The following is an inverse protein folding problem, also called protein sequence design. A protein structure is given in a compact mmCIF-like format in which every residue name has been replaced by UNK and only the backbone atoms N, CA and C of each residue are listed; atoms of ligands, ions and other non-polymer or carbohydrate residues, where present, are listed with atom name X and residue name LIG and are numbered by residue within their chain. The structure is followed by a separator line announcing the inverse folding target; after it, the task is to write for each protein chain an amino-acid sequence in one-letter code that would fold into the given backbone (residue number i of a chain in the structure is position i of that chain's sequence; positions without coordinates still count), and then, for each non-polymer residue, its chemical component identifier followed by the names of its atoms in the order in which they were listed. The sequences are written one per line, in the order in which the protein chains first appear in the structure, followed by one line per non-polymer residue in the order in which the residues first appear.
data_IF_731600487504
#
_entry.id   IF_731600487504
#
_cell.length_a   1.000
_cell.length_b   1.000
_cell.length_c   1.000
_cell.angle_alpha   90.00
_cell.angle_beta   90.00
_cell.angle_gamma   90.00
#
_symmetry.space_group_name_H-M   'P 1'
#
loop_
_entity.id
_entity.type
_entity.pdbx_description
1 polymer ?
#
# COMPACT_ATOMS: atom_id res chain seq x y z
N UNK A 1 -12.46 -0.45 20.01
CA UNK A 1 -12.45 0.65 19.06
C UNK A 1 -11.59 -0.03 17.78
N UNK A 2 -10.44 -0.70 17.54
CA UNK A 2 -10.21 -1.71 16.57
C UNK A 2 -11.53 -2.48 15.87
N UNK A 3 -12.97 -3.13 16.86
CA UNK A 3 -13.74 -3.93 15.74
C UNK A 3 -14.74 -2.90 15.74
N UNK A 4 -14.85 -1.59 16.55
CA UNK A 4 -15.88 -0.95 16.03
C UNK A 4 -15.56 -0.18 14.78
N UNK A 5 -13.78 0.53 14.27
CA UNK A 5 -13.62 1.12 13.30
C UNK A 5 -13.44 -0.26 11.81
N UNK A 6 -13.29 -1.65 12.12
CA UNK A 6 -13.92 -2.54 11.22
C UNK A 6 -15.01 -2.53 10.50
N UNK A 7 -16.11 -2.61 11.43
CA UNK A 7 -17.24 -2.67 11.63
C UNK A 7 -17.70 -1.66 10.54
N UNK A 8 -17.30 -0.63 11.37
CA UNK A 8 -17.69 1.04 10.24
C UNK A 8 -17.32 0.66 8.89
N UNK A 9 -16.25 0.39 8.68
CA UNK A 9 -15.17 0.25 7.48
C UNK A 9 -16.36 -0.91 6.46
N UNK A 10 -16.45 -2.06 7.28
CA UNK A 10 -17.35 -3.34 6.44
C UNK A 10 -18.76 -2.45 6.45
N UNK A 11 -19.44 -2.16 7.02
CA UNK A 11 -20.84 -1.65 6.78
C UNK A 11 -20.65 -0.34 5.60
N UNK A 12 -19.70 0.29 5.64
CA UNK A 12 -19.85 1.34 4.47
C UNK A 12 -19.52 0.68 3.20
N UNK A 13 -18.51 -0.43 3.23
CA UNK A 13 -18.59 -1.04 2.09
C UNK A 13 -19.79 -1.79 1.40
N UNK A 14 -20.03 -2.38 2.27
CA UNK A 14 -21.64 -2.86 1.88
C UNK A 14 -22.92 -1.90 1.62
N UNK A 15 -22.91 -0.88 1.87
CA UNK A 15 -23.47 0.42 1.68
C UNK A 15 -23.11 1.14 0.51
N UNK A 16 -22.30 1.46 -0.21
CA UNK A 16 -21.47 1.94 -1.02
C UNK A 16 -20.92 0.99 -2.28
N UNK A 17 -20.77 -0.37 -2.11
CA UNK A 17 -20.83 -1.54 -3.17
C UNK A 17 -19.47 -1.55 -3.80
N UNK A 18 -18.51 -0.84 -2.55
CA UNK A 18 -16.83 -0.66 -3.00
C UNK A 18 -16.47 -1.89 -1.32
N UNK A 19 -15.18 -2.66 -2.13
CA UNK A 19 -14.76 -3.44 -1.69
C UNK A 19 -13.62 -2.71 -0.55
N UNK A 20 -13.64 -3.06 0.73
CA UNK A 20 -12.69 -2.80 1.27
C UNK A 20 -11.26 -3.91 2.15
N UNK A 21 -10.26 -3.25 2.07
CA UNK A 21 -9.07 -4.36 2.86
C UNK A 21 -9.11 -3.42 4.34
N UNK A 22 -8.57 -4.84 4.93
CA UNK A 22 -8.43 -4.14 5.92
C UNK A 22 -6.72 -3.82 6.46
N UNK A 23 -6.25 -2.59 6.81
CA UNK A 23 -4.95 -2.31 7.16
C UNK A 23 -4.21 -2.88 8.50
N UNK A 24 -3.55 -3.90 8.65
CA UNK A 24 -3.12 -4.32 9.38
C UNK A 24 -1.73 -3.96 10.01
N UNK A 25 -1.33 -3.08 10.94
CA UNK A 25 -0.49 -2.37 10.77
C UNK A 25 0.26 -2.79 12.73
N UNK A 26 1.71 -3.20 11.99
CA UNK A 26 2.55 -3.98 13.46
C UNK A 26 3.94 -3.12 13.23
N UNK A 27 4.41 -3.13 14.51
CA UNK A 27 5.59 -2.87 13.82
C UNK A 27 6.76 -3.55 14.80
N UNK A 28 6.50 -5.29 15.34
CA UNK A 28 7.34 -6.05 16.09
C UNK A 28 6.27 -7.06 15.22
N UNK A 29 6.95 -8.28 15.01
CA UNK A 29 7.27 -9.74 15.03
C UNK A 29 5.72 -9.95 16.08
N UNK A 30 5.62 -10.07 17.30
CA UNK A 30 4.76 -10.21 18.34
C UNK A 30 3.45 -9.59 18.12
N UNK A 31 3.69 -8.18 17.69
CA UNK A 31 2.55 -7.53 17.74
C UNK A 31 1.76 -7.74 15.93
N UNK A 32 2.02 -8.02 14.84
CA UNK A 32 1.83 -8.13 13.84
C UNK A 32 0.72 -9.83 13.67
N UNK A 33 1.55 -10.54 14.39
CA UNK A 33 0.76 -11.43 14.62
C UNK A 33 -0.40 -11.37 15.11
N UNK A 34 -0.31 -10.92 16.92
CA UNK A 34 -1.52 -10.78 17.26
C UNK A 34 -2.38 -10.04 16.72
N UNK A 35 -2.43 -9.04 16.31
CA UNK A 35 -3.15 -8.07 15.15
C UNK A 35 -3.89 -9.11 13.70
N UNK A 36 -3.08 -9.59 13.24
CA UNK A 36 -4.16 -10.70 12.40
C UNK A 36 -4.35 -11.73 12.78
N UNK A 37 -3.88 -12.47 14.01
CA UNK A 37 -4.94 -13.66 14.55
C UNK A 37 -6.11 -12.73 15.12
N UNK A 38 -6.22 -11.82 15.75
CA UNK A 38 -7.58 -11.19 16.43
C UNK A 38 -8.56 -10.41 14.67
N UNK A 39 -7.57 -9.97 13.37
CA UNK A 39 -8.67 -9.76 12.41
C UNK A 39 -8.80 -10.70 11.90
N UNK A 40 -8.60 -11.86 11.82
CA UNK A 40 -8.62 -13.25 11.16
C UNK A 40 -10.08 -13.34 12.12
N UNK A 41 -10.29 -13.40 13.51
CA UNK A 41 -11.84 -14.00 14.01
C UNK A 41 -12.60 -13.21 14.03
N UNK A 42 -12.14 -11.23 14.30
CA UNK A 42 -13.43 -10.70 13.35
C UNK A 42 -13.78 -10.08 12.38
N UNK A 43 -13.02 -10.80 11.35
CA UNK A 43 -13.86 -10.06 9.49
C UNK A 43 -13.19 -11.49 8.42
N UNK A 44 -14.15 -11.25 7.61
CA UNK A 44 -13.52 -11.99 6.50
C UNK A 44 -13.32 -11.25 5.12
N UNK A 45 -12.94 -10.64 5.56
CA UNK A 45 -12.31 -8.87 4.16
C UNK A 45 -11.45 -9.29 4.05
N UNK A 46 -10.59 -9.32 3.13
CA UNK A 46 -9.04 -9.21 2.50
C UNK A 46 -8.55 -8.19 3.30
N UNK A 47 -7.33 -8.78 4.23
CA UNK A 47 -6.31 -7.17 5.00
C UNK A 47 -5.19 -7.26 4.58
N UNK A 48 -4.32 -6.12 4.53
CA UNK A 48 -3.11 -5.80 4.47
C UNK A 48 -1.98 -5.78 5.78
N UNK A 49 -0.85 -6.79 5.52
CA UNK A 49 0.31 -7.38 5.95
C UNK A 49 1.06 -5.84 6.28
N UNK A 50 1.33 -5.14 7.03
CA UNK A 50 1.99 -3.82 7.13
C UNK A 50 2.72 -3.61 8.31
N UNK A 51 3.70 -3.41 7.83
CA UNK A 51 4.77 -2.93 8.50
C UNK A 51 5.91 -1.96 8.14
N UNK A 52 6.58 -1.29 8.62
CA UNK A 52 8.14 -0.53 8.76
C UNK A 52 9.49 -1.79 8.63
N UNK A 53 9.23 -2.27 9.32
CA UNK A 53 9.91 -3.83 9.94
C UNK A 53 9.44 -4.79 8.83
N UNK A 54 10.64 -5.31 7.99
CA UNK A 54 10.62 -6.39 7.04
C UNK A 54 10.81 -7.42 7.81
N UNK A 55 11.22 -7.73 9.29
CA UNK A 55 10.72 -9.47 9.97
C UNK A 55 9.30 -9.43 10.64
N UNK A 56 9.20 -7.95 10.77
CA UNK A 56 7.31 -7.78 11.30
C UNK A 56 6.88 -8.63 10.27
N UNK A 57 6.84 -7.83 8.72
CA UNK A 57 5.98 -7.89 7.71
C UNK A 57 6.00 -10.15 7.78
N UNK A 58 7.21 -10.73 7.45
CA UNK A 58 7.83 -11.89 7.49
C UNK A 58 7.12 -12.50 8.26
N UNK A 59 6.89 -12.22 9.75
CA UNK A 59 6.18 -13.17 10.49
C UNK A 59 4.47 -12.86 10.30
N UNK A 60 3.84 -11.72 10.33
CA UNK A 60 3.13 -11.78 9.80
C UNK A 60 2.46 -12.89 8.23
N UNK A 61 3.31 -12.64 7.44
CA UNK A 61 3.26 -13.60 6.05
C UNK A 61 3.28 -15.27 6.73
N UNK A 62 4.36 -15.25 7.24
CA UNK A 62 4.36 -17.03 8.17
C UNK A 62 3.18 -16.97 8.81
N UNK A 63 2.47 -16.41 9.43
CA UNK A 63 1.44 -16.88 10.36
C UNK A 63 0.15 -16.97 9.49
N UNK A 64 -0.36 -15.91 8.93
CA UNK A 64 -1.11 -16.13 7.53
C UNK A 64 -1.55 -17.45 7.04
N UNK A 65 -0.25 -18.00 6.32
CA UNK A 65 0.12 -19.05 5.74
C UNK A 65 -0.10 -20.20 6.93
N UNK A 66 0.33 -20.26 8.40
CA UNK A 66 0.27 -21.05 9.00
C UNK A 66 -1.23 -21.80 9.66
N UNK A 67 -2.14 -20.44 9.12
CA UNK A 67 -3.40 -20.37 9.86
C UNK A 67 -4.16 -20.57 8.54
N UNK A 68 -4.04 -20.80 7.31
CA UNK A 68 -4.99 -20.43 6.47
C UNK A 68 -5.45 -19.11 5.72
N UNK A 69 -4.90 -18.83 6.26
CA UNK A 69 -5.69 -16.71 5.93
C UNK A 69 -4.38 -16.23 4.49
N UNK A 70 -4.11 -16.94 3.61
CA UNK A 70 -3.08 -16.54 2.65
C UNK A 70 -3.90 -16.12 1.55
N UNK A 71 -5.32 -16.75 0.97
CA UNK A 71 -6.41 -15.64 0.18
C UNK A 71 -6.94 -14.38 0.56
N UNK A 72 -6.42 -14.32 2.09
CA UNK A 72 -7.07 -13.15 2.32
C UNK A 72 -5.94 -12.04 2.23
N UNK A 73 -4.85 -12.73 2.58
CA UNK A 73 -3.70 -11.18 3.23
C UNK A 73 -2.74 -10.95 1.80
N UNK A 74 -2.70 -9.64 2.18
CA UNK A 74 -1.99 -9.05 0.78
C UNK A 74 -0.73 -9.02 1.95
N UNK A 75 0.45 -8.76 1.15
CA UNK A 75 1.98 -8.31 1.73
C UNK A 75 2.03 -6.72 1.20
N UNK A 76 2.25 -5.97 2.32
CA UNK A 76 2.05 -4.75 2.00
C UNK A 76 3.54 -4.29 2.89
N UNK A 77 4.57 -4.29 2.19
CA UNK A 77 4.85 -4.27 0.82
C UNK A 77 6.52 -4.55 0.21
N UNK A 78 6.15 -5.30 -1.17
CA UNK A 78 7.92 -5.41 -2.08
C UNK A 78 8.09 -4.36 -2.63
N UNK A 79 8.98 -4.00 -1.96
CA UNK A 79 9.65 -2.19 -2.42
C UNK A 79 11.40 -2.58 -2.53
N UNK A 80 12.65 -1.39 -3.03
CA UNK A 80 13.69 -1.82 -2.86
C UNK A 80 14.39 -1.71 -2.18
N UNK A 81 14.01 -1.57 -0.85
CA UNK A 81 14.17 -1.83 0.70
C UNK A 81 14.79 -3.06 1.17
N UNK A 82 13.16 -3.96 0.36
CA UNK A 82 13.28 -5.43 1.27
C UNK A 82 15.08 -6.21 0.59
N UNK A 83 15.16 -6.68 2.22
CA UNK A 83 16.26 -7.39 1.52
C UNK A 83 16.05 -9.08 1.42
N UNK A 84 16.84 -9.79 0.41
CA UNK A 84 17.15 -11.07 0.20
C UNK A 84 16.38 -11.88 1.04
N UNK A 85 16.90 -11.62 2.53
CA UNK A 85 16.07 -12.95 3.55
C UNK A 85 14.48 -12.18 3.68
N UNK A 86 14.48 -11.55 3.50
CA UNK A 86 12.29 -10.78 3.43
C UNK A 86 11.89 -11.31 2.28
N UNK A 87 12.68 -11.43 0.97
CA UNK A 87 12.11 -12.22 0.12
C UNK A 87 12.02 -13.35 0.09
N UNK A 88 13.06 -14.22 0.10
CA UNK A 88 13.41 -15.37 0.74
C UNK A 88 12.06 -16.33 1.18
N UNK A 89 12.26 -15.07 2.44
CA UNK A 89 11.02 -15.85 3.11
C UNK A 89 9.35 -15.69 2.80
N UNK A 90 9.22 -14.74 2.36
CA UNK A 90 8.01 -14.68 1.57
C UNK A 90 7.59 -15.23 0.70
N UNK A 91 8.29 -15.99 -0.42
CA UNK A 91 8.47 -16.97 -1.40
C UNK A 91 8.32 -18.27 -0.67
N UNK A 92 8.44 -18.68 0.45
CA UNK A 92 8.16 -19.63 0.91
C UNK A 92 6.72 -20.18 1.54
N UNK A 93 6.08 -18.81 1.23
CA UNK A 93 4.63 -18.84 2.13
C UNK A 93 3.57 -18.60 0.61
N UNK A 94 2.48 -19.53 0.91
CA UNK A 94 1.24 -19.25 0.05
C UNK A 94 0.50 -18.35 -0.64
N UNK A 95 1.17 -17.07 0.16
CA UNK A 95 0.29 -15.66 -0.31
C UNK A 95 0.71 -15.24 -1.66
N UNK A 96 -0.02 -14.83 -2.78
CA UNK A 96 -0.12 -14.54 -3.90
C UNK A 96 -0.36 -12.80 -3.89
N UNK A 97 -0.71 -11.98 -2.98
CA UNK A 97 -1.20 -11.15 -3.37
C UNK A 97 -0.26 -9.94 -2.46
N UNK A 98 0.40 -8.83 -3.44
CA UNK A 98 0.68 -7.67 -2.70
C UNK A 98 0.73 -6.48 -3.18
N UNK A 99 1.37 -5.49 -2.37
CA UNK A 99 1.50 -4.09 -2.92
C UNK A 99 2.47 -3.64 -3.18
N UNK A 100 3.35 -3.54 -4.53
CA UNK A 100 4.15 -3.51 -5.23
C UNK A 100 4.80 -1.46 -5.07
N UNK A 101 5.35 -0.99 -4.18
CA UNK A 101 5.70 0.20 -3.67
C UNK A 101 6.64 0.64 -4.80
N UNK A 102 6.53 1.31 -5.83
CA UNK A 102 7.43 1.94 -6.65
C UNK A 102 8.14 3.30 -5.97
N UNK A 103 9.05 3.12 -4.94
CA UNK A 103 9.60 4.34 -4.11
C UNK A 103 10.48 4.08 -4.77
N UNK A 104 11.39 5.50 -5.66
CA UNK A 104 12.56 5.60 -6.56
C UNK A 104 13.23 7.32 -5.45
N UNK A 105 14.07 6.59 -4.93
CA UNK A 105 14.67 7.83 -3.87
C UNK A 105 15.30 9.12 -4.43
N UNK A 106 16.29 8.01 -5.97
CA UNK A 106 17.12 9.09 -6.98
C UNK A 106 16.00 9.81 -7.92
N UNK A 107 15.40 9.47 -8.59
CA UNK A 107 13.97 9.88 -9.48
C UNK A 107 12.63 9.54 -9.38
N UNK A 108 12.51 10.47 -8.71
CA UNK A 108 11.12 10.90 -7.95
C UNK A 108 10.07 10.82 -9.56
N UNK A 109 10.34 11.56 -10.65
CA UNK A 109 9.65 11.37 -11.87
C UNK A 109 9.00 10.38 -12.60
N UNK A 110 7.94 10.31 -13.12
CA UNK A 110 7.31 9.42 -13.55
C UNK A 110 7.75 8.43 -13.80
N UNK A 111 8.94 8.68 -15.20
CA UNK A 111 9.99 7.72 -15.96
C UNK A 111 10.77 7.31 -14.87
N UNK A 112 11.13 7.73 -13.64
CA UNK A 112 12.15 6.60 -12.60
C UNK A 112 11.36 5.76 -11.87
N UNK A 113 10.02 5.99 -11.72
CA UNK A 113 9.38 5.41 -11.10
C UNK A 113 8.69 4.13 -12.11
N UNK A 114 8.63 4.62 -13.34
CA UNK A 114 8.25 3.54 -14.11
C UNK A 114 9.52 2.42 -14.32
N UNK A 115 10.53 3.18 -14.34
CA UNK A 115 11.68 2.09 -14.62
C UNK A 115 12.30 0.79 -13.06
N UNK A 116 11.47 1.68 -12.00
CA UNK A 116 11.26 0.80 -10.97
C UNK A 116 11.17 -0.33 -11.06
N UNK A 117 9.74 -0.35 -11.28
CA UNK A 117 8.73 -1.97 -11.82
C UNK A 117 9.08 -2.50 -12.48
N UNK A 118 9.79 -1.96 -13.77
CA UNK A 118 10.20 -2.40 -15.31
C UNK A 118 11.58 -3.17 -15.17
N UNK A 119 12.61 -2.47 -14.78
CA UNK A 119 14.18 -2.71 -15.07
C UNK A 119 15.28 -2.36 -13.79
N UNK A 120 14.63 -2.09 -12.81
CA UNK A 120 15.41 -1.74 -11.26
C UNK A 120 16.06 -0.50 -11.48
N UNK A 121 15.37 0.85 -12.13
CA UNK A 121 15.78 2.15 -12.80
C UNK A 121 17.04 1.70 -13.39
N UNK A 122 17.29 1.06 -14.72
CA UNK A 122 18.27 1.42 -15.71
C UNK A 122 19.30 0.72 -14.88
N UNK A 123 19.29 -0.16 -14.17
CA UNK A 123 20.27 -1.07 -13.69
C UNK A 123 20.93 -0.72 -12.28
N UNK A 124 20.69 0.23 -11.70
CA UNK A 124 20.70 0.96 -10.17
C UNK A 124 20.04 -0.41 -9.21
N UNK A 125 19.47 -1.36 -9.90
CA UNK A 125 19.04 -2.72 -8.85
C UNK A 125 19.01 -3.73 -10.18
N UNK A 126 19.00 -5.29 -9.68
CA UNK A 126 19.44 -6.26 -10.35
C UNK A 126 18.05 -6.71 -11.54
N UNK A 127 16.95 -6.34 -10.68
CA UNK A 127 15.58 -7.04 -11.62
C UNK A 127 14.73 -5.64 -10.84
N UNK A 128 13.56 -5.40 -12.18
CA UNK A 128 12.42 -4.26 -11.43
C UNK A 128 11.29 -5.26 -10.35
N UNK A 129 10.83 -4.42 -10.01
CA UNK A 129 10.13 -4.97 -8.69
C UNK A 129 8.88 -6.10 -8.92
N UNK A 130 8.35 -5.49 -10.15
CA UNK A 130 7.67 -6.46 -10.84
C UNK A 130 8.22 -8.17 -11.30
N UNK A 131 9.33 -8.57 -11.76
CA UNK A 131 10.16 -9.35 -11.27
C UNK A 131 10.21 -9.96 -10.43
N UNK A 132 11.13 -9.26 -9.46
CA UNK A 132 11.03 -9.18 -8.03
C UNK A 132 9.95 -10.19 -7.34
N UNK A 133 8.29 -9.51 -7.51
CA UNK A 133 7.67 -10.11 -6.66
C UNK A 133 7.06 -11.47 -7.65
N UNK A 134 7.26 -11.51 -8.85
CA UNK A 134 7.04 -12.95 -9.24
C UNK A 134 7.92 -13.93 -9.00
N UNK A 135 8.94 -13.21 -8.59
CA UNK A 135 9.97 -14.33 -7.93
C UNK A 135 9.56 -15.03 -6.38
N UNK A 136 8.55 -13.85 -6.48
CA UNK A 136 8.58 -14.44 -4.66
C UNK A 136 7.09 -15.08 -4.89
N UNK A 137 7.03 -15.25 -5.84
CA UNK A 137 5.29 -16.18 -6.03
C UNK A 137 4.08 -14.93 -6.28
N UNK A 138 3.96 -13.70 -6.11
CA UNK A 138 3.25 -13.11 -6.16
C UNK A 138 2.77 -12.99 -8.12
N UNK A 139 1.27 -13.23 -8.10
CA UNK A 139 1.20 -12.84 -9.21
C UNK A 139 -0.56 -12.23 -9.21
N UNK A 140 -0.84 -11.51 -8.28
CA UNK A 140 -1.90 -9.95 -7.99
C UNK A 140 -1.14 -9.22 -7.31
N UNK A 141 -0.43 -8.21 -8.24
CA UNK A 141 -0.22 -7.26 -8.20
C UNK A 141 -1.11 -6.01 -8.16
N UNK A 142 -0.56 -5.21 -6.80
CA UNK A 142 -1.42 -3.81 -6.59
C UNK A 142 -0.22 -3.04 -6.48
N UNK A 143 -0.14 -2.31 -8.01
CA UNK A 143 1.02 -1.06 -8.20
C UNK A 143 0.69 0.15 -7.09
N UNK A 144 1.63 0.57 -6.27
CA UNK A 144 2.01 1.58 -5.41
C UNK A 144 2.69 3.09 -6.15
N UNK A 145 2.26 4.05 -6.69
CA UNK A 145 3.12 4.93 -6.88
C UNK A 145 4.03 6.09 -5.76
N UNK A 146 4.01 5.20 -4.76
CA UNK A 146 4.67 5.31 -3.89
C UNK A 146 4.71 7.56 -3.60
N UNK A 147 3.48 7.54 -2.96
CA UNK A 147 3.69 8.89 -2.85
C UNK A 147 3.92 9.21 -1.48
N UNK A 148 5.18 9.96 -1.31
CA UNK A 148 5.42 10.20 0.02
C UNK A 148 4.97 11.53 0.63
N UNK A 149 5.13 11.84 1.74
CA UNK A 149 4.93 12.78 2.91
C UNK A 149 5.91 13.89 2.55
N UNK A 150 6.50 13.87 1.97
CA UNK A 150 7.86 14.93 1.50
C UNK A 150 7.55 15.61 0.54
N UNK A 151 6.44 16.09 0.23
CA UNK A 151 5.61 17.06 -0.55
C UNK A 151 5.80 16.79 -2.04
N UNK A 152 5.78 15.09 -2.25
CA UNK A 152 6.48 15.44 -4.07
C UNK A 152 4.79 15.38 -4.44
N UNK A 153 4.95 16.09 -5.90
CA UNK A 153 3.48 16.57 -6.31
C UNK A 153 2.18 15.61 -6.65
N UNK A 154 1.38 15.63 -6.07
CA UNK A 154 -0.18 15.13 -6.16
C UNK A 154 0.03 14.79 -7.66
N UNK A 155 0.37 16.10 -8.59
CA UNK A 155 0.43 15.71 -10.04
C UNK A 155 1.72 14.37 -10.59
N UNK A 156 2.64 14.19 -9.93
CA UNK A 156 3.35 12.91 -10.49
C UNK A 156 2.98 12.04 -10.33
N UNK A 157 2.18 11.88 -8.82
CA UNK A 157 1.23 10.49 -8.63
C UNK A 157 -0.13 10.06 -9.37
N UNK A 158 -0.45 11.41 -9.64
CA UNK A 158 -1.82 11.08 -10.72
C UNK A 158 -1.16 10.56 -12.18
N UNK A 159 -0.37 11.43 -12.75
CA UNK A 159 0.56 10.57 -13.54
C UNK A 159 0.95 9.77 -13.77
N UNK A 160 2.16 9.38 -12.89
CA UNK A 160 1.93 7.79 -12.47
C UNK A 160 1.19 7.23 -12.62
N UNK A 161 0.00 7.20 -12.04
CA UNK A 161 -0.95 6.60 -11.68
C UNK A 161 -1.60 5.80 -13.48
N UNK A 162 -1.37 7.14 -14.28
CA UNK A 162 -2.37 6.83 -15.35
C UNK A 162 -1.28 6.09 -16.32
N UNK A 163 0.05 6.21 -16.07
CA UNK A 163 0.79 5.45 -17.21
C UNK A 163 1.20 4.48 -16.92
N UNK A 164 1.44 3.87 -15.24
CA UNK A 164 1.25 2.58 -14.73
C UNK A 164 -0.15 1.77 -15.25
N UNK A 165 -1.37 2.86 -15.44
CA UNK A 165 -2.96 1.62 -15.79
C UNK A 165 -2.65 1.29 -17.52
N UNK A 166 -2.06 2.25 -18.32
CA UNK A 166 -1.69 2.28 -19.42
C UNK A 166 -1.01 1.26 -20.16
N UNK A 167 0.24 1.20 -18.95
CA UNK A 167 1.62 0.11 -19.73
C UNK A 167 0.76 -1.19 -19.21
N UNK A 168 0.29 -1.89 -17.98
CA UNK A 168 0.67 -2.63 -17.73
C UNK A 168 -0.90 -3.28 -17.09
N UNK A 169 -2.02 -2.57 -16.92
CA UNK A 169 -3.24 -2.83 -16.89
C UNK A 169 -3.44 -3.54 -15.46
N UNK A 170 -2.49 -3.63 -14.40
CA UNK A 170 -2.55 -3.99 -13.23
C UNK A 170 -3.28 -3.04 -12.02
N UNK A 171 -3.74 -3.43 -10.99
CA UNK A 171 -4.72 -2.40 -9.94
C UNK A 171 -3.64 -1.41 -9.53
N UNK A 172 -4.18 -0.32 -9.52
CA UNK A 172 -3.39 0.57 -9.44
C UNK A 172 -3.69 1.93 -8.68
N UNK A 173 -2.60 2.12 -7.50
CA UNK A 173 -3.06 3.17 -6.52
C UNK A 173 -2.24 3.42 -5.26
N UNK A 174 -2.65 4.59 -4.49
CA UNK A 174 -1.46 5.03 -3.59
C UNK A 174 -2.08 5.28 -2.26
N UNK A 175 -1.46 5.80 -1.36
CA UNK A 175 -1.41 6.42 -0.03
C UNK A 175 -1.41 8.14 -0.20
N UNK A 176 -2.35 8.14 -1.39
CA UNK A 176 -2.50 10.09 -1.45
C UNK A 176 -2.94 11.07 -0.82
N UNK A 177 -3.04 10.49 0.39
CA UNK A 177 -3.67 11.24 1.77
C UNK A 177 -2.40 11.80 1.92
N UNK A 178 -1.17 11.30 1.86
CA UNK A 178 0.08 11.75 2.44
C UNK A 178 0.79 13.43 1.89
N UNK A 179 -0.16 13.49 0.56
CA UNK A 179 0.24 14.78 0.02
C UNK A 179 -0.16 15.94 0.95
N UNK A 180 -2.03 15.99 0.85
CA UNK A 180 -2.09 17.15 1.82
C UNK A 180 -1.91 17.05 3.38
N UNK A 181 -1.60 16.14 3.62
CA UNK A 181 -0.78 15.88 5.27
C UNK A 181 0.42 16.66 5.42
N UNK A 182 1.73 16.38 3.99
CA UNK A 182 2.38 16.86 4.05
C UNK A 182 2.78 18.56 3.84
N UNK A 183 1.55 19.35 3.10
CA UNK A 183 1.27 21.17 3.66
C UNK A 183 1.22 21.39 4.72
N UNK A 184 2.50 22.29 4.84
CA UNK A 184 2.72 23.45 5.96
C UNK A 184 1.52 24.07 6.19
N UNK A 185 1.03 24.45 5.77
CA UNK A 185 -0.17 25.91 5.58
C UNK A 185 -1.43 25.05 5.61
N UNK A 186 -1.37 24.12 5.14
CA UNK A 186 -2.75 22.83 5.54
C UNK A 186 -2.59 22.41 7.09
N UNK A 187 -1.41 21.94 7.25
CA UNK A 187 -0.97 21.32 8.64
C UNK A 187 -1.52 22.40 9.67
N UNK A 188 -0.75 24.31 9.49
CA UNK A 188 -0.89 25.25 10.38
C UNK A 188 -2.35 25.46 10.17
N UNK A 189 -3.29 25.58 9.30
CA UNK A 189 -4.83 25.46 8.95
C UNK A 189 -5.81 24.59 10.16
N UNK A 190 -5.19 23.23 9.93
CA UNK A 190 -5.81 22.23 10.80
C UNK A 190 -5.59 22.46 12.38
N UNK A 191 -4.67 23.05 12.73
CA UNK A 191 -4.01 23.31 14.35
C UNK A 191 -4.95 24.29 14.84
N UNK A 192 -4.95 25.21 13.60
CA UNK A 192 -5.76 26.77 14.22
C UNK A 192 -7.78 26.51 14.12
N UNK A 193 -7.89 24.99 13.68
CA UNK A 193 -9.36 24.48 14.14
C UNK A 193 -9.67 24.93 13.09
N UNK A 194 -9.32 24.98 11.87
CA UNK A 194 -9.79 24.56 9.94
C UNK A 194 -10.09 23.00 9.92
N UNK A 195 -10.27 22.46 11.09
CA UNK A 195 -10.20 20.62 10.27
C UNK A 195 -11.10 20.46 9.07
N UNK A 196 -12.21 21.33 8.51
CA UNK A 196 -12.98 20.58 7.46
C UNK A 196 -12.45 21.18 6.42
N UNK A 197 -11.33 22.40 6.39
CA UNK A 197 -10.59 22.66 4.89
C UNK A 197 -9.22 21.44 5.23
N UNK A 198 -8.84 20.66 6.22
CA UNK A 198 -8.03 19.62 6.02
C UNK A 198 -8.89 18.87 5.53
N UNK A 199 -9.98 17.88 5.93
CA UNK A 199 -10.51 16.81 5.28
C UNK A 199 -10.71 17.39 3.98
N UNK A 200 -11.66 18.43 3.65
CA UNK A 200 -11.57 18.35 2.32
C UNK A 200 -10.65 18.46 1.18
N UNK A 201 -9.40 19.00 1.67
CA UNK A 201 -8.07 18.99 0.58
C UNK A 201 -7.92 17.26 0.73
N UNK A 202 -8.04 16.58 1.80
CA UNK A 202 -7.89 14.92 1.49
C UNK A 202 -8.77 14.12 0.95
N UNK A 203 -9.89 14.45 1.01
CA UNK A 203 -11.23 13.92 0.05
C UNK A 203 -10.99 14.00 -1.38
N UNK A 204 -10.68 15.79 -1.61
CA UNK A 204 -10.27 15.98 -2.90
C UNK A 204 -8.97 15.12 -3.70
N UNK A 205 -7.97 15.14 -3.00
CA UNK A 205 -6.54 14.27 -3.17
C UNK A 205 -7.23 12.98 -3.50
N UNK A 206 -7.55 11.77 -2.66
CA UNK A 206 -8.23 10.70 -2.72
C UNK A 206 -9.11 10.68 -4.69
N UNK A 207 -10.09 12.11 -4.51
CA UNK A 207 -10.97 11.52 -5.95
C UNK A 207 -9.97 11.78 -6.90
N UNK A 208 -9.26 12.53 -6.76
CA UNK A 208 -7.88 12.48 -8.39
C UNK A 208 -7.57 11.67 -8.17
N UNK A 209 -6.89 10.64 -7.34
CA UNK A 209 -6.52 9.49 -7.60
C UNK A 209 -7.36 8.21 -8.39
N UNK A 210 -8.85 8.27 -7.85
CA UNK A 210 -9.39 7.72 -8.21
C UNK A 210 -9.58 7.84 -9.75
N UNK A 211 -10.31 9.49 -10.29
CA UNK A 211 -10.36 9.96 -11.51
C UNK A 211 -9.56 10.21 -12.74
N UNK A 212 -8.02 9.76 -12.02
CA UNK A 212 -6.89 9.40 -12.64
C UNK A 212 -6.73 8.24 -13.66
N UNK A 213 -7.74 7.11 -12.86
CA UNK A 213 -7.41 5.61 -13.09
C UNK A 213 -7.31 4.50 -11.90
N UNK A 214 -6.73 5.39 -10.43
CA UNK A 214 -6.54 4.28 -9.77
C UNK A 214 -8.02 3.57 -9.03
N UNK A 215 -7.52 2.15 -8.96
CA UNK A 215 -8.27 1.17 -8.45
C UNK A 215 -8.44 0.84 -7.37
N UNK A 216 -7.50 1.47 -6.29
CA UNK A 216 -7.36 1.48 -5.01
C UNK A 216 -6.73 2.66 -4.31
N UNK A 217 -7.52 2.73 -3.07
CA UNK A 217 -6.52 4.28 -2.37
C UNK A 217 -6.24 3.56 -1.20
N UNK A 218 -5.13 3.77 -0.59
CA UNK A 218 -5.16 3.49 1.01
C UNK A 218 -4.95 4.66 1.51
N UNK A 219 -5.76 4.95 2.48
CA UNK A 219 -5.83 5.76 3.60
C UNK A 219 -5.93 5.70 5.21
N UNK A 220 -5.74 6.67 6.05
CA UNK A 220 -5.57 6.47 7.70
C UNK A 220 -6.04 7.86 8.31
#
# INVERSE_FOLDING_TARGET
RAETLVNDMVEMSDVTGNPCIVQVFGQTEEAIVKYIEYIGDICDKPFLIDSTSGDARVAGAQYADEVGLTERAIYNSINMAADKSELDALAETDISASIILGFNPMNATVDGKMAMWENGDDGAYEKGLLEVAADCGIDKFMMDTAVTPLGQGAGIAAKTTFAEKAKWGYPVGSGIHNVPSAWDWLRDYKKAGNKTAYTVCDIGANIVQVMTGGDFVLFG
#
